data_IF_505854550106
#
_entry.id   IF_505854550106
#
_cell.length_a   1.000
_cell.length_b   1.000
_cell.length_c   1.000
_cell.angle_alpha   90.00
_cell.angle_beta   90.00
_cell.angle_gamma   90.00
#
_symmetry.space_group_name_H-M   'P 1'
#
loop_
_entity.id
_entity.type
_entity.pdbx_description
1 polymer ?
#
# COMPACT_ATOMS: atom_id res chain seq x y z
N UNK A 1 -10.03 3.25 -16.43
CA UNK A 1 -11.18 3.01 -15.52
C UNK A 1 -11.23 3.53 -14.27
N UNK A 2 -12.33 4.45 -13.81
CA UNK A 2 -12.55 5.03 -13.55
C UNK A 2 -12.91 4.50 -11.88
N UNK A 3 -12.83 3.83 -11.25
CA UNK A 3 -12.99 3.30 -9.60
C UNK A 3 -14.47 3.78 -8.99
N UNK A 4 -14.69 5.03 -9.21
CA UNK A 4 -15.99 5.62 -8.88
C UNK A 4 -17.02 5.13 -9.33
N UNK A 5 -17.01 4.76 -11.11
CA UNK A 5 -17.86 4.40 -11.71
C UNK A 5 -18.46 3.03 -11.07
N UNK A 6 -18.29 2.26 -10.21
CA UNK A 6 -18.65 0.73 -10.17
C UNK A 6 -20.23 1.22 -9.35
N UNK A 7 -20.55 2.40 -8.86
CA UNK A 7 -21.85 2.44 -8.47
C UNK A 7 -22.60 3.36 -9.19
N UNK A 8 -22.93 3.57 -10.41
CA UNK A 8 -23.47 4.10 -11.34
C UNK A 8 -24.04 2.88 -12.47
N UNK A 9 -25.28 2.96 -12.89
CA UNK A 9 -25.69 2.30 -13.96
C UNK A 9 -24.91 2.11 -14.66
N UNK A 10 -24.22 0.66 -15.64
CA UNK A 10 -23.88 0.75 -16.45
C UNK A 10 -23.93 1.35 -17.76
N UNK A 11 -25.17 1.71 -18.18
CA UNK A 11 -25.75 2.57 -19.14
C UNK A 11 -25.07 4.15 -19.28
N UNK A 12 -24.50 4.63 -18.20
CA UNK A 12 -23.78 5.97 -18.62
C UNK A 12 -22.17 6.00 -18.62
N UNK A 13 -21.62 4.14 -18.97
CA UNK A 13 -20.65 4.83 -19.56
C UNK A 13 -20.36 4.24 -20.77
N UNK A 14 -18.99 4.84 -21.61
CA UNK A 14 -18.83 4.40 -22.41
C UNK A 14 -17.59 3.11 -22.15
N UNK A 15 -17.21 1.76 -22.61
CA UNK A 15 -16.25 1.47 -22.44
C UNK A 15 -15.33 1.22 -23.50
N UNK A 16 -13.75 1.19 -24.01
CA UNK A 16 -13.19 0.58 -24.55
C UNK A 16 -12.11 0.15 -24.25
N UNK A 17 -11.18 -0.71 -24.66
CA UNK A 17 -10.06 -1.18 -24.55
C UNK A 17 -8.93 0.40 -25.11
N UNK A 18 -8.19 0.82 -24.27
CA UNK A 18 -7.61 1.62 -25.07
C UNK A 18 -6.02 0.97 -25.79
N UNK A 19 -5.34 1.86 -26.99
CA UNK A 19 -4.39 1.28 -26.99
C UNK A 19 -2.63 1.33 -26.35
N UNK A 20 -1.75 0.78 -27.06
CA UNK A 20 -0.43 0.74 -25.83
C UNK A 20 -0.24 2.75 -25.75
N UNK A 21 -0.21 3.12 -26.93
CA UNK A 21 0.32 4.19 -27.39
C UNK A 21 -0.60 5.51 -26.53
N UNK A 22 -1.97 5.64 -26.77
CA UNK A 22 -2.67 6.16 -26.00
C UNK A 22 -2.96 6.22 -24.00
N UNK A 23 -2.39 4.49 -24.02
CA UNK A 23 -1.95 4.74 -22.39
C UNK A 23 -0.62 5.31 -22.00
N UNK A 24 0.73 4.80 -23.14
CA UNK A 24 1.94 6.03 -22.89
C UNK A 24 1.48 7.31 -23.05
N UNK A 25 0.72 7.86 -23.52
CA UNK A 25 0.32 9.42 -23.55
C UNK A 25 -0.28 9.84 -22.16
N UNK A 26 -1.37 8.88 -21.89
CA UNK A 26 -2.03 9.39 -20.53
C UNK A 26 -0.67 9.36 -19.50
N UNK A 27 0.27 8.19 -19.40
CA UNK A 27 0.85 8.37 -17.89
C UNK A 27 2.49 9.23 -18.21
N UNK A 28 2.43 9.53 -19.41
CA UNK A 28 3.38 10.85 -19.69
C UNK A 28 2.70 12.04 -19.10
N UNK A 29 1.50 11.96 -19.68
CA UNK A 29 0.63 13.39 -18.77
C UNK A 29 0.94 13.30 -17.33
N UNK A 30 0.96 12.35 -16.53
CA UNK A 30 0.62 11.71 -15.38
C UNK A 30 2.32 12.26 -14.86
N UNK A 31 3.26 11.63 -15.50
CA UNK A 31 4.52 12.38 -15.27
C UNK A 31 4.74 13.41 -14.96
N UNK A 32 4.70 14.17 -16.21
CA UNK A 32 4.95 15.70 -16.19
C UNK A 32 3.97 16.22 -15.30
N UNK A 33 2.84 16.33 -14.65
CA UNK A 33 2.05 17.00 -14.18
C UNK A 33 2.64 16.58 -12.40
N UNK A 34 3.14 15.71 -12.32
CA UNK A 34 3.78 15.41 -10.77
C UNK A 34 5.50 16.22 -10.84
N UNK A 35 5.84 16.43 -11.72
CA UNK A 35 7.18 16.75 -11.84
C UNK A 35 8.42 16.51 -10.34
N UNK A 36 8.55 14.90 -10.57
CA UNK A 36 8.97 14.30 -9.74
C UNK A 36 9.38 13.29 -9.67
N UNK A 37 10.10 12.34 -9.02
CA UNK A 37 10.08 11.12 -9.41
C UNK A 37 8.72 10.27 -9.21
N UNK A 38 8.63 9.48 -10.27
CA UNK A 38 7.21 8.29 -10.15
C UNK A 38 7.36 6.75 -9.73
N UNK A 39 7.48 6.11 -9.42
CA UNK A 39 6.68 4.88 -9.25
C UNK A 39 5.71 4.06 -9.57
N UNK A 40 5.52 3.31 -10.37
CA UNK A 40 4.43 2.74 -11.29
C UNK A 40 4.14 1.56 -10.56
N UNK A 41 3.04 1.07 -10.94
CA UNK A 41 2.38 -0.05 -10.37
C UNK A 41 1.84 -1.05 -11.16
N UNK A 42 1.71 -2.29 -11.68
CA UNK A 42 0.26 -2.86 -12.04
C UNK A 42 -0.68 -3.53 -10.79
N UNK A 43 -1.43 -2.93 -10.56
CA UNK A 43 -2.77 -3.94 -9.80
C UNK A 43 -2.51 -5.41 -10.01
N UNK A 44 -2.45 -6.53 -9.28
CA UNK A 44 -2.87 -7.80 -8.92
C UNK A 44 -3.87 -8.35 -9.09
N UNK A 45 -5.14 -7.16 -8.78
CA UNK A 45 -6.44 -7.15 -8.85
C UNK A 45 -7.22 -7.74 -9.65
N UNK A 46 -7.46 -9.12 -10.48
CA UNK A 46 -8.28 -9.62 -11.51
C UNK A 46 -9.55 -8.41 -11.80
N UNK A 47 -9.71 -8.03 -12.99
CA UNK A 47 -11.17 -7.60 -13.21
C UNK A 47 -11.97 -8.49 -14.53
N UNK A 48 -12.55 -9.72 -13.63
CA UNK A 48 -12.92 -10.63 -14.46
C UNK A 48 -14.33 -10.35 -14.92
N UNK A 49 -15.24 -9.02 -14.66
CA UNK A 49 -16.51 -9.09 -15.19
C UNK A 49 -16.56 -8.36 -16.52
N UNK A 50 -15.04 -8.35 -17.11
CA UNK A 50 -15.05 -8.37 -18.56
C UNK A 50 -14.41 -9.38 -19.24
N UNK A 51 -14.32 -10.67 -18.64
CA UNK A 51 -13.44 -12.05 -19.08
C UNK A 51 -12.23 -12.12 -18.40
N UNK A 52 -11.72 -13.05 -18.20
CA UNK A 52 -10.05 -13.42 -18.42
C UNK A 52 -9.21 -13.09 -19.45
N UNK A 53 -10.01 -12.81 -20.80
CA UNK A 53 -9.40 -12.66 -21.94
C UNK A 53 -8.49 -10.95 -21.43
N UNK A 54 -9.96 -10.48 -21.53
CA UNK A 54 -9.84 -9.03 -21.96
C UNK A 54 -8.96 -8.72 -20.66
N UNK A 55 -8.95 -9.35 -19.02
CA UNK A 55 -8.50 -9.10 -17.97
C UNK A 55 -6.73 -8.95 -18.67
N UNK A 56 -6.27 -9.95 -19.14
CA UNK A 56 -4.87 -10.46 -19.57
C UNK A 56 -4.34 -9.53 -20.56
N UNK A 57 -5.30 -9.23 -21.97
CA UNK A 57 -4.68 -7.86 -22.35
C UNK A 57 -4.58 -6.53 -21.90
N UNK A 58 -5.63 -6.37 -20.82
CA UNK A 58 -5.37 -5.02 -20.42
C UNK A 58 -4.45 -4.74 -19.58
N UNK A 59 -3.84 -5.85 -18.66
CA UNK A 59 -2.69 -6.21 -17.67
C UNK A 59 -1.58 -5.73 -19.11
N UNK A 60 -1.79 -6.81 -20.30
CA UNK A 60 -0.17 -6.76 -20.75
C UNK A 60 -0.18 -5.66 -21.87
N UNK A 61 -1.06 -4.30 -21.84
CA UNK A 61 -1.13 -2.87 -22.53
C UNK A 61 -0.63 -2.52 -21.41
N UNK A 62 -1.30 -2.21 -19.90
CA UNK A 62 -0.53 -1.71 -19.04
C UNK A 62 1.06 -1.79 -18.85
N UNK A 63 1.49 -3.19 -18.74
CA UNK A 63 3.01 -3.57 -18.24
C UNK A 63 3.54 -3.17 -19.70
N UNK A 64 3.20 -2.85 -20.95
CA UNK A 64 4.12 -2.43 -21.95
C UNK A 64 4.29 -1.05 -21.82
N UNK A 65 3.23 -0.04 -21.74
CA UNK A 65 2.68 1.16 -22.15
C UNK A 65 3.93 1.69 -20.42
N UNK A 66 3.67 0.97 -19.09
CA UNK A 66 4.67 1.72 -17.88
C UNK A 66 5.93 1.40 -18.77
N UNK A 67 6.35 0.22 -19.66
CA UNK A 67 8.06 -0.31 -19.49
C UNK A 67 8.16 0.99 -20.63
N UNK A 68 7.75 1.50 -21.48
CA UNK A 68 8.20 2.41 -22.81
C UNK A 68 8.17 3.69 -21.87
N UNK A 69 7.28 3.97 -20.65
CA UNK A 69 7.54 5.28 -19.95
C UNK A 69 9.22 5.22 -19.16
N UNK A 70 8.97 4.16 -18.47
CA UNK A 70 10.34 4.26 -17.75
C UNK A 70 11.50 4.48 -18.93
N UNK A 71 11.51 3.93 -19.94
CA UNK A 71 12.58 4.10 -20.56
C UNK A 71 12.91 5.64 -21.53
N UNK A 72 11.65 5.92 -21.48
CA UNK A 72 11.84 7.34 -22.08
C UNK A 72 12.11 8.38 -21.02
N UNK A 73 12.27 8.53 -19.37
CA UNK A 73 12.53 9.33 -18.52
C UNK A 73 13.85 8.94 -17.75
N UNK A 74 14.32 7.56 -18.13
CA UNK A 74 15.24 7.05 -17.46
C UNK A 74 14.90 7.04 -15.64
N UNK A 75 16.39 6.83 -14.49
CA UNK A 75 15.95 6.98 -13.68
C UNK A 75 14.81 7.96 -12.59
N UNK A 76 13.78 8.55 -13.50
CA UNK A 76 13.09 9.41 -12.77
C UNK A 76 11.93 8.87 -12.49
N UNK A 77 11.58 8.22 -13.66
CA UNK A 77 10.21 6.95 -13.47
C UNK A 77 10.65 4.89 -13.27
N UNK A 78 10.22 4.96 -11.97
CA UNK A 78 10.59 3.56 -11.93
C UNK A 78 9.36 2.22 -12.18
N UNK A 79 9.86 1.17 -12.09
CA UNK A 79 8.43 0.30 -11.42
C UNK A 79 8.46 -0.51 -10.83
N UNK A 80 7.69 -0.90 -9.82
CA UNK A 80 7.59 -1.79 -9.00
C UNK A 80 6.59 -3.14 -9.18
N UNK A 81 7.50 -4.14 -9.55
CA UNK A 81 6.57 -5.54 -10.06
C UNK A 81 5.31 -6.19 -9.39
N UNK A 82 4.15 -5.42 -8.25
CA UNK A 82 3.49 -6.08 -7.78
C UNK A 82 2.61 -7.33 -8.01
N UNK A 83 2.22 -6.81 -9.69
CA UNK A 83 1.29 -7.74 -10.61
C UNK A 83 2.20 -9.01 -11.11
N UNK A 84 3.73 -8.73 -11.10
CA UNK A 84 4.53 -10.10 -11.46
C UNK A 84 4.67 -10.74 -10.44
N UNK A 85 4.55 -9.99 -8.75
CA UNK A 85 4.66 -10.81 -7.85
C UNK A 85 3.74 -11.98 -7.29
N UNK A 86 2.58 -11.08 -7.97
CA UNK A 86 1.55 -12.38 -7.86
C UNK A 86 1.44 -13.04 -8.65
N UNK A 87 1.74 -13.27 -9.73
CA UNK A 87 1.27 -14.33 -10.73
C UNK A 87 2.22 -14.84 -10.78
N UNK A 88 3.65 -14.95 -10.44
CA UNK A 88 4.78 -15.62 -10.30
C UNK A 88 5.30 -15.89 -8.82
N UNK A 89 5.49 -15.18 -8.30
CA UNK A 89 6.24 -16.07 -6.64
C UNK A 89 4.90 -16.25 -5.60
N UNK A 90 3.46 -15.87 -6.00
CA UNK A 90 1.96 -16.32 -5.12
C UNK A 90 1.46 -16.78 -6.04
N UNK A 91 1.61 -17.94 -7.20
CA UNK A 91 0.95 -18.29 -8.32
C UNK A 91 0.33 -19.41 -7.61
N UNK A 92 -0.30 -19.70 -6.55
CA UNK A 92 -1.07 -20.01 -5.61
C UNK A 92 -2.79 -19.83 -5.91
N UNK A 93 -3.56 -20.59 -5.54
CA UNK A 93 -4.72 -19.68 -5.63
C UNK A 93 -5.30 -20.01 -3.57
N UNK A 94 -4.37 -20.52 -3.34
CA UNK A 94 -4.35 -19.91 -1.72
C UNK A 94 -4.13 -18.10 -1.48
N UNK A 95 -3.26 -17.73 -2.06
CA UNK A 95 -2.96 -16.34 -2.22
C UNK A 95 -4.24 -15.31 -2.94
N UNK A 96 -5.21 -15.93 -3.18
CA UNK A 96 -6.46 -15.19 -3.43
C UNK A 96 -7.54 -15.67 -2.47
N UNK A 97 -8.65 -14.56 -2.20
CA UNK A 97 -9.58 -14.54 -1.38
C UNK A 97 -10.72 -15.49 -2.25
N UNK A 98 -11.83 -16.27 -1.26
CA UNK A 98 -12.63 -16.49 -1.89
C UNK A 98 -13.65 -16.30 -3.18
N UNK A 99 -13.47 -14.98 -3.77
CA UNK A 99 -13.78 -14.64 -5.14
C UNK A 99 -13.25 -14.31 -5.98
N UNK A 100 -11.68 -15.24 -6.10
CA UNK A 100 -10.87 -15.38 -6.73
C UNK A 100 -10.05 -14.27 -7.91
N UNK A 101 -10.91 -13.19 -6.95
CA UNK A 101 -10.75 -11.73 -7.78
C UNK A 101 -9.24 -11.14 -6.33
N UNK A 102 -9.86 -10.86 -5.54
CA UNK A 102 -8.78 -10.08 -4.83
C UNK A 102 -7.68 -11.07 -4.43
N UNK A 103 -6.38 -10.46 -3.85
CA UNK A 103 -5.36 -11.00 -2.86
C UNK A 103 -5.92 -10.99 -1.63
N UNK A 104 -5.65 -12.52 -1.10
CA UNK A 104 -5.99 -12.52 0.47
C UNK A 104 -4.52 -11.59 1.08
N UNK A 105 -4.83 -11.42 2.82
CA UNK A 105 -3.75 -10.74 3.10
C UNK A 105 -2.67 -10.98 3.48
N UNK A 106 -2.28 -12.57 3.70
CA UNK A 106 -0.66 -13.02 3.37
C UNK A 106 -0.03 -12.78 2.37
N UNK A 107 -1.17 -12.69 0.85
CA UNK A 107 -0.28 -11.81 -0.36
C UNK A 107 0.09 -10.59 -0.48
N UNK A 108 -1.04 -9.34 -0.03
CA UNK A 108 -0.52 -7.90 0.64
C UNK A 108 0.34 -8.00 1.62
N UNK A 109 0.44 -8.79 2.47
CA UNK A 109 1.55 -8.21 3.49
C UNK A 109 2.95 -8.73 2.78
N UNK A 110 3.06 -9.59 1.78
CA UNK A 110 4.11 -10.27 1.50
C UNK A 110 4.41 -9.14 0.51
N UNK A 111 3.61 -8.36 -0.92
CA UNK A 111 4.02 -8.18 -1.87
C UNK A 111 4.16 -6.55 -0.93
N UNK A 112 3.68 -6.23 0.10
CA UNK A 112 4.12 -4.75 0.81
C UNK A 112 5.58 -5.12 1.56
N UNK A 113 5.99 -6.13 2.00
CA UNK A 113 7.23 -6.12 2.60
C UNK A 113 8.24 -5.79 1.36
N UNK A 114 8.06 -6.49 0.46
CA UNK A 114 8.95 -6.27 -0.36
C UNK A 114 9.16 -4.98 -1.47
N UNK A 115 7.67 -4.26 -1.42
CA UNK A 115 7.87 -2.95 -1.80
C UNK A 115 8.55 -2.16 -0.54
N UNK A 116 8.29 -2.25 0.95
CA UNK A 116 9.10 -1.49 1.52
C UNK A 116 10.56 -1.34 1.63
N UNK A 117 10.65 -2.58 0.79
CA UNK A 117 12.38 -3.53 1.21
C UNK A 117 13.09 -2.40 -0.23
N UNK A 118 12.47 -2.23 -1.28
CA UNK A 118 12.96 -1.95 -2.77
C UNK A 118 12.93 -0.36 -2.46
N UNK A 119 11.64 0.44 -1.66
CA UNK A 119 11.16 1.92 -2.16
C UNK A 119 11.68 2.60 -0.93
N UNK A 120 11.76 2.18 0.13
CA UNK A 120 12.20 2.78 1.63
C UNK A 120 13.93 2.92 1.84
N UNK A 121 14.16 4.04 2.33
CA UNK A 121 15.42 4.37 3.05
C UNK A 121 15.27 3.35 4.25
N UNK A 122 17.17 3.09 4.80
CA UNK A 122 17.07 2.90 5.84
C UNK A 122 16.67 3.21 7.13
N UNK A 123 16.62 4.40 6.96
CA UNK A 123 16.21 5.40 7.88
C UNK A 123 14.84 5.29 8.50
N UNK A 124 14.27 5.27 6.93
CA UNK A 124 12.61 5.14 6.81
C UNK A 124 11.93 3.89 7.66
N UNK A 125 12.71 2.69 7.03
CA UNK A 125 12.32 1.45 7.85
C UNK A 125 12.81 1.92 9.25
N UNK A 126 13.66 1.96 9.44
CA UNK A 126 13.81 1.90 11.17
C UNK A 126 12.37 3.01 11.78
N UNK A 127 12.53 4.41 11.43
CA UNK A 127 11.14 4.60 11.78
C UNK A 127 9.82 4.29 11.73
N UNK A 128 9.79 3.42 10.80
CA UNK A 128 8.30 2.25 10.55
C UNK A 128 8.58 1.28 11.66
N UNK A 129 9.75 0.82 11.87
CA UNK A 129 9.61 -0.51 12.88
C UNK A 129 8.97 0.05 14.13
N UNK A 130 10.06 1.03 14.49
CA UNK A 130 9.43 2.07 16.18
C UNK A 130 8.19 2.55 16.12
N UNK A 131 7.50 2.78 15.02
CA UNK A 131 5.77 2.90 14.80
C UNK A 131 4.62 2.04 15.20
N UNK A 132 5.44 0.84 14.34
CA UNK A 132 4.67 0.02 14.69
C UNK A 132 5.14 -1.03 16.25
N UNK A 133 5.99 -0.43 16.59
CA UNK A 133 6.19 -0.97 18.05
C UNK A 133 4.93 -0.04 19.13
N UNK A 134 5.05 1.45 18.38
CA UNK A 134 4.28 1.98 19.22
C UNK A 134 2.53 1.19 18.80
N UNK A 135 2.59 1.73 17.99
CA UNK A 135 0.91 1.10 17.58
C UNK A 135 0.64 -0.08 18.38
N UNK A 136 1.64 -1.73 18.66
CA UNK A 136 1.43 -2.77 18.92
C UNK A 136 1.34 -2.72 20.23
N UNK A 137 1.95 -1.34 21.03
CA UNK A 137 2.15 -0.94 22.45
C UNK A 137 0.66 -0.53 22.34
N UNK A 138 -0.27 0.06 21.85
CA UNK A 138 -1.40 0.83 21.81
C UNK A 138 -2.52 -0.43 22.13
N UNK A 139 -2.28 -1.59 21.14
CA UNK A 139 -3.70 -2.83 20.67
C UNK A 139 -3.13 -3.86 22.51
N UNK A 140 -1.77 -2.88 22.61
CA UNK A 140 -1.80 -4.32 23.86
C UNK A 140 -2.82 -4.74 25.04
N UNK A 141 -3.03 -5.38 25.43
CA UNK A 141 -4.36 -5.23 26.48
C UNK A 141 -3.28 -6.02 27.81
N UNK A 142 -2.97 -5.43 28.36
CA UNK A 142 -2.50 -5.60 30.35
C UNK A 142 -3.63 -6.43 30.61
N UNK A 143 -2.87 -7.54 31.61
CA UNK A 143 -3.81 -8.34 31.97
C UNK A 143 -4.39 -7.41 33.55
N UNK A 144 -3.23 -6.25 34.23
CA UNK A 144 -3.94 -5.61 35.29
C UNK A 144 -3.75 -4.04 34.44
N UNK A 145 -4.70 -3.42 34.45
CA UNK A 145 -4.74 -2.10 33.75
C UNK A 145 -4.48 -0.84 34.71
N UNK A 146 -4.76 -1.21 35.93
CA UNK A 146 -4.62 -0.73 37.09
C UNK A 146 -3.63 -0.78 37.88
N UNK A 147 -2.65 -1.64 37.02
CA UNK A 147 -1.41 -1.63 37.95
C UNK A 147 -0.05 -1.08 37.52
N UNK A 148 0.83 -0.60 38.66
CA UNK A 148 1.68 0.25 38.59
C UNK A 148 2.99 -0.36 37.59
N UNK A 149 2.91 -1.58 37.09
CA UNK A 149 3.78 -1.82 35.70
C UNK A 149 3.34 -1.36 34.68
N UNK A 150 1.77 -1.23 34.72
CA UNK A 150 1.29 -1.02 33.10
C UNK A 150 1.67 0.53 33.10
N UNK A 151 1.72 1.34 34.26
CA UNK A 151 1.87 2.47 34.60
C UNK A 151 2.90 3.13 33.61
N UNK A 152 3.87 2.03 34.39
CA UNK A 152 5.50 2.26 34.59
C UNK A 152 5.72 1.71 32.11
N UNK A 153 4.87 0.77 32.01
CA UNK A 153 5.13 0.41 30.60
C UNK A 153 4.24 1.94 29.67
N UNK A 154 3.36 2.11 29.94
CA UNK A 154 3.19 3.30 29.50
C UNK A 154 3.43 5.07 29.53
N UNK A 155 4.35 5.16 30.57
CA UNK A 155 5.29 6.00 30.88
C UNK A 155 6.42 5.90 29.44
N UNK A 156 7.49 4.56 29.77
CA UNK A 156 8.14 4.29 28.59
C UNK A 156 7.44 4.66 26.94
N UNK A 157 6.72 4.40 26.87
CA UNK A 157 6.37 4.33 25.92
C UNK A 157 6.13 6.12 25.12
N UNK A 158 4.97 6.98 26.37
CA UNK A 158 5.79 8.43 26.28
C UNK A 158 6.69 8.56 25.99
N UNK A 159 7.72 8.01 26.82
CA UNK A 159 9.58 8.32 25.98
C UNK A 159 10.25 7.82 24.71
N UNK A 160 9.60 7.16 24.72
CA UNK A 160 9.62 6.24 23.10
C UNK A 160 9.24 7.55 21.81
N UNK A 161 7.94 7.55 22.43
CA UNK A 161 7.37 8.84 21.19
C UNK A 161 8.23 10.28 20.97
N UNK A 162 9.34 10.62 22.38
CA UNK A 162 9.63 11.65 21.67
C UNK A 162 10.67 11.79 21.17
N UNK A 163 11.62 10.61 21.05
CA UNK A 163 12.44 10.44 20.00
C UNK A 163 12.34 10.05 18.98
N UNK A 164 10.79 9.97 18.42
CA UNK A 164 10.27 10.19 16.81
C UNK A 164 9.86 11.34 16.65
N UNK A 165 10.57 12.24 15.33
CA UNK A 165 11.03 13.12 14.93
C UNK A 165 10.19 12.79 13.13
N UNK A 166 9.27 13.88 13.17
CA UNK A 166 8.43 13.85 11.11
C UNK A 166 7.60 12.46 11.75
N UNK A 167 7.00 12.31 12.42
CA UNK A 167 5.54 11.67 12.34
C UNK A 167 4.75 11.84 13.20
N UNK A 168 3.82 11.89 12.97
CA UNK A 168 2.20 12.31 13.86
C UNK A 168 1.90 11.01 14.64
N UNK A 169 2.20 10.79 15.79
CA UNK A 169 1.36 9.54 17.15
C UNK A 169 1.17 10.78 17.74
N UNK A 170 0.52 12.15 17.92
CA UNK A 170 -0.19 12.30 18.92
C UNK A 170 -1.38 11.94 19.13
N UNK A 171 -2.15 10.93 19.05
CA UNK A 171 -3.12 9.76 18.99
C UNK A 171 -2.98 9.00 19.78
N UNK A 172 -1.53 8.78 19.93
CA UNK A 172 -1.27 7.44 20.56
C UNK A 172 -0.65 8.04 21.82
N UNK A 173 0.01 9.07 21.66
CA UNK A 173 0.25 9.77 23.33
C UNK A 173 -0.58 9.96 23.98
N UNK A 174 -1.88 10.76 22.88
CA UNK A 174 -3.35 11.21 24.41
C UNK A 174 -3.85 9.91 24.61
N UNK A 175 -3.70 8.42 24.26
CA UNK A 175 -3.81 7.24 24.72
C UNK A 175 -3.10 6.77 25.64
N UNK A 176 -1.83 6.86 25.43
CA UNK A 176 -0.81 6.26 26.91
C UNK A 176 -1.52 7.74 28.21
N UNK A 177 -1.35 9.18 27.71
CA UNK A 177 -1.21 10.02 28.98
C UNK A 177 -2.93 9.60 29.49
N UNK A 178 -3.83 9.13 29.23
CA UNK A 178 -5.13 9.01 29.46
C UNK A 178 -5.02 8.26 30.69
N UNK A 179 -4.65 7.06 30.27
CA UNK A 179 -4.72 5.41 30.64
C UNK A 179 -3.67 6.54 32.34
N UNK A 180 -2.70 6.85 31.94
CA UNK A 180 -1.92 7.37 33.02
C UNK A 180 -3.20 8.00 34.11
N UNK A 181 -3.62 9.09 33.88
CA UNK A 181 -4.78 10.03 34.11
C UNK A 181 -5.93 9.25 34.76
N UNK A 182 -6.57 8.10 33.89
CA UNK A 182 -7.46 7.80 35.10
C UNK A 182 -6.46 6.35 36.10
N UNK A 183 -6.06 6.73 36.38
CA UNK A 183 -5.11 5.47 37.10
C UNK A 183 -4.31 6.15 38.51
N UNK A 184 -4.46 7.56 38.38
CA UNK A 184 -3.91 8.03 39.51
C UNK A 184 -4.65 8.33 40.35
#
# INVERSE_FOLDING_TARGET
MVANCHKQPASLFERRLMSVAEVVEQLVNVVESIGGRVLFTVSPIRHVGEGLEDNSLSKAILRVAVSEVCNMYGGGVDYFPSYEMMMDDLRDYRFYDADMVHPTKQAIDYITEKFFEAALSERAKQTMQQVDRVISAVEHRPFNPQGESYKTFCRKQIEALEGLKGVDLSKERAFFERILAEND
#
